data_IF_109376633137
#
_entry.id   IF_109376633137
#
_cell.length_a   1.000
_cell.length_b   1.000
_cell.length_c   1.000
_cell.angle_alpha   90.00
_cell.angle_beta   90.00
_cell.angle_gamma   90.00
#
_symmetry.space_group_name_H-M   'P 1'
#
loop_
_entity.id
_entity.type
_entity.pdbx_description
1 polymer ?
#
# COMPACT_ATOMS: atom_id res chain seq x y z
N UNK A 1 -25.42 46.96 26.14
CA UNK A 1 -25.50 45.07 26.08
C UNK A 1 -25.41 44.69 24.54
N UNK A 2 -24.06 45.41 23.88
CA UNK A 2 -23.55 45.33 23.02
C UNK A 2 -22.04 44.25 22.89
N UNK A 3 -21.31 45.22 24.36
CA UNK A 3 -19.94 44.05 24.83
C UNK A 3 -20.25 43.38 25.04
N UNK A 4 -21.20 42.54 25.78
CA UNK A 4 -21.01 41.24 26.73
C UNK A 4 -22.10 39.92 25.65
N UNK A 5 -22.27 40.76 24.90
CA UNK A 5 -22.97 39.72 23.59
C UNK A 5 -21.49 38.85 22.80
N UNK A 6 -20.59 40.14 22.42
CA UNK A 6 -19.58 39.40 22.08
C UNK A 6 -18.29 38.60 22.59
N UNK A 7 -18.34 39.01 23.97
CA UNK A 7 -17.26 38.36 24.88
C UNK A 7 -17.90 36.62 24.95
N UNK A 8 -19.04 36.19 24.95
CA UNK A 8 -19.95 34.98 25.02
C UNK A 8 -19.60 34.17 23.60
N UNK A 9 -19.86 34.79 22.62
CA UNK A 9 -20.16 34.33 21.04
C UNK A 9 -18.29 34.14 20.91
N UNK A 10 -17.04 34.95 21.41
CA UNK A 10 -15.67 34.37 21.11
C UNK A 10 -15.26 33.12 22.00
N UNK A 11 -15.73 33.00 23.51
CA UNK A 11 -15.75 32.33 24.06
C UNK A 11 -16.36 31.28 24.07
N UNK A 12 -17.63 31.00 23.54
CA UNK A 12 -17.96 29.63 23.26
C UNK A 12 -17.21 29.34 21.27
N UNK A 13 -16.99 30.30 20.64
CA UNK A 13 -15.73 29.32 19.50
C UNK A 13 -14.35 28.79 19.51
N UNK A 14 -14.24 30.10 21.07
CA UNK A 14 -12.70 29.19 21.28
C UNK A 14 -12.89 27.90 22.23
N UNK A 15 -14.10 27.88 22.72
CA UNK A 15 -14.86 25.99 22.97
C UNK A 15 -14.76 25.18 22.31
N UNK A 16 -15.31 25.55 21.04
CA UNK A 16 -15.65 24.72 19.62
C UNK A 16 -14.45 24.47 19.24
N UNK A 17 -13.52 25.25 18.94
CA UNK A 17 -12.39 25.27 18.44
C UNK A 17 -11.13 24.63 19.21
N UNK A 18 -11.39 24.43 20.81
CA UNK A 18 -10.21 23.71 22.02
C UNK A 18 -10.62 22.57 21.86
N UNK A 19 -12.05 21.60 21.12
CA UNK A 19 -12.36 20.38 21.30
C UNK A 19 -12.25 19.82 19.97
N UNK A 20 -11.24 20.36 18.81
CA UNK A 20 -10.78 19.59 17.71
C UNK A 20 -9.44 19.31 17.87
N UNK A 21 -8.45 19.42 18.85
CA UNK A 21 -7.09 18.90 19.04
C UNK A 21 -6.86 18.16 20.03
N UNK A 22 -8.22 17.19 20.11
CA UNK A 22 -8.09 16.21 21.03
C UNK A 22 -7.09 15.39 20.08
N UNK A 23 -5.94 15.22 19.96
CA UNK A 23 -4.98 14.12 19.27
C UNK A 23 -5.68 12.83 19.43
N UNK A 24 -6.00 12.00 18.75
CA UNK A 24 -6.82 10.97 19.13
C UNK A 24 -5.30 9.71 18.70
N UNK A 25 -5.19 9.55 20.38
CA UNK A 25 -3.96 8.93 20.58
C UNK A 25 -4.08 7.64 19.56
N UNK A 26 -3.44 7.36 18.50
CA UNK A 26 -2.97 6.03 18.25
C UNK A 26 -3.46 5.39 18.53
N UNK A 27 -3.89 4.06 18.74
CA UNK A 27 -4.06 2.86 19.35
C UNK A 27 -3.01 1.54 18.87
N UNK A 28 -1.94 1.05 19.00
CA UNK A 28 -1.38 0.66 18.67
C UNK A 28 -1.01 -1.01 19.58
N UNK A 29 -1.45 -1.92 18.86
CA UNK A 29 -1.40 -3.15 19.73
C UNK A 29 -0.38 -4.04 19.14
N UNK A 30 0.74 -4.51 19.96
CA UNK A 30 1.42 -5.49 19.29
C UNK A 30 1.08 -6.67 18.88
N UNK A 31 1.41 -7.12 17.81
CA UNK A 31 1.48 -8.83 17.09
C UNK A 31 1.85 -9.71 17.79
N UNK A 32 0.54 -10.70 18.04
CA UNK A 32 1.17 -12.31 18.28
C UNK A 32 1.49 -13.04 17.24
N UNK A 33 2.08 -13.86 17.17
CA UNK A 33 2.97 -14.66 15.93
C UNK A 33 2.07 -15.35 14.78
N UNK A 34 0.61 -15.28 14.89
CA UNK A 34 0.37 -15.87 13.62
C UNK A 34 -0.49 -14.89 12.76
N UNK A 35 -0.45 -14.95 11.43
CA UNK A 35 -0.44 -14.36 10.56
C UNK A 35 -1.04 -15.59 9.49
N UNK A 36 -2.61 -15.34 8.93
CA UNK A 36 -3.14 -15.69 7.61
C UNK A 36 -3.01 -15.35 6.25
N UNK A 37 -2.98 -15.91 5.29
CA UNK A 37 -3.05 -14.99 4.11
C UNK A 37 -4.31 -15.34 3.39
N UNK A 38 -4.96 -14.18 3.08
CA UNK A 38 -6.09 -14.31 2.36
C UNK A 38 -5.66 -14.00 0.67
N UNK A 39 -5.80 -14.98 -0.27
CA UNK A 39 -5.74 -14.94 -1.50
C UNK A 39 -7.00 -14.20 -2.42
N UNK A 40 -7.19 -13.35 -3.33
CA UNK A 40 -8.29 -12.49 -3.37
C UNK A 40 -8.67 -12.68 -4.71
N UNK A 41 -8.21 -14.08 -5.03
CA UNK A 41 -8.33 -14.58 -7.11
C UNK A 41 -9.94 -15.64 -7.21
N UNK A 42 -10.82 -15.59 -5.99
CA UNK A 42 -12.13 -16.20 -6.32
C UNK A 42 -11.61 -17.63 -5.96
N UNK A 43 -10.72 -17.81 -5.12
CA UNK A 43 -10.47 -19.28 -4.33
C UNK A 43 -10.21 -20.34 -5.09
N UNK A 44 -9.18 -20.52 -6.65
CA UNK A 44 -8.41 -21.27 -7.08
C UNK A 44 -7.10 -21.56 -6.40
N UNK A 45 -6.80 -22.55 -5.45
CA UNK A 45 -5.35 -22.71 -5.27
C UNK A 45 -4.85 -23.54 -6.27
N UNK A 46 -3.61 -22.48 -6.45
CA UNK A 46 -2.32 -23.40 -6.37
C UNK A 46 -1.75 -22.82 -4.60
N UNK A 47 -1.93 -24.66 -4.40
CA UNK A 47 -1.45 -24.88 -3.03
C UNK A 47 -0.50 -23.78 -3.12
N UNK A 48 -0.28 -23.07 -2.26
CA UNK A 48 1.12 -22.60 -1.11
C UNK A 48 2.23 -23.35 -2.12
N UNK A 49 2.77 -22.92 -3.36
CA UNK A 49 3.50 -23.15 -4.05
C UNK A 49 5.00 -23.32 -3.52
N UNK A 50 4.73 -24.38 -2.88
CA UNK A 50 6.45 -24.69 -2.50
C UNK A 50 7.30 -24.67 -3.60
N UNK A 51 7.86 -23.52 -3.36
CA UNK A 51 9.07 -23.18 -4.83
C UNK A 51 9.39 -24.84 -5.10
N UNK A 52 9.15 -25.29 -6.08
CA UNK A 52 9.48 -26.46 -6.55
C UNK A 52 11.23 -26.54 -6.72
N UNK A 53 11.84 -27.85 -5.83
CA UNK A 53 12.85 -28.31 -5.97
C UNK A 53 13.60 -27.77 -7.10
N UNK A 54 13.05 -27.46 -8.10
CA UNK A 54 13.87 -26.92 -9.73
C UNK A 54 13.79 -25.32 -9.19
N UNK A 55 12.55 -24.42 -8.53
CA UNK A 55 12.92 -23.19 -8.61
C UNK A 55 13.74 -22.68 -7.40
N UNK A 56 14.35 -23.72 -6.57
CA UNK A 56 15.25 -23.20 -5.84
C UNK A 56 16.19 -21.76 -6.59
N UNK A 57 16.31 -21.96 -7.46
CA UNK A 57 17.21 -20.79 -8.11
C UNK A 57 16.50 -18.87 -8.76
N UNK A 58 14.82 -19.79 -8.49
CA UNK A 58 14.01 -18.25 -8.60
C UNK A 58 13.15 -18.29 -7.84
N UNK A 59 13.95 -18.16 -6.32
CA UNK A 59 12.80 -17.74 -5.27
C UNK A 59 12.26 -16.69 -5.23
N UNK A 60 11.39 -16.91 -5.24
CA UNK A 60 9.78 -15.43 -5.30
C UNK A 60 10.25 -14.53 -4.73
N UNK A 61 10.59 -13.70 -6.34
CA UNK A 61 11.35 -12.67 -5.71
C UNK A 61 9.97 -11.96 -5.31
N UNK A 62 9.95 -11.04 -4.20
CA UNK A 62 8.86 -10.01 -3.63
C UNK A 62 10.18 -9.11 -3.51
N UNK A 63 9.39 -7.81 -3.95
CA UNK A 63 9.75 -6.50 -3.47
C UNK A 63 8.96 -5.49 -2.67
N UNK A 64 9.75 -4.63 -1.47
CA UNK A 64 8.80 -3.86 -0.81
C UNK A 64 9.56 -3.89 0.66
N UNK A 65 8.28 -3.72 1.39
CA UNK A 65 9.08 -3.92 2.84
C UNK A 65 8.61 -5.44 3.41
N UNK A 66 9.96 -5.90 3.32
CA UNK A 66 10.54 -7.13 4.13
C UNK A 66 10.76 -7.20 5.83
N UNK A 67 10.57 -6.42 6.30
CA UNK A 67 11.07 -6.33 7.61
C UNK A 67 9.66 -7.29 8.30
N UNK A 68 9.95 -7.58 10.15
CA UNK A 68 8.65 -8.11 10.52
C UNK A 68 7.96 -7.49 10.64
N UNK A 69 6.64 -8.08 10.58
CA UNK A 69 5.38 -7.79 11.12
C UNK A 69 5.38 -7.02 12.39
N UNK A 70 5.17 -5.79 13.14
CA UNK A 70 5.53 -5.42 14.55
C UNK A 70 3.73 -5.32 15.25
N UNK A 71 3.22 -4.20 14.32
CA UNK A 71 2.21 -4.00 15.21
C UNK A 71 0.88 -3.86 14.32
N UNK A 72 0.09 -3.57 14.65
CA UNK A 72 -1.53 -3.42 14.37
C UNK A 72 -2.11 -1.79 15.20
N UNK A 73 -2.49 -0.99 14.00
CA UNK A 73 -2.75 0.34 13.99
C UNK A 73 -4.30 0.24 13.92
N UNK A 74 -4.45 0.81 15.01
CA UNK A 74 -5.99 0.29 15.75
C UNK A 74 -6.90 1.03 14.42
N UNK A 75 -8.17 0.59 13.96
CA UNK A 75 -9.92 1.53 13.21
C UNK A 75 -8.70 2.80 12.20
N UNK A 76 -7.96 2.49 11.82
CA UNK A 76 -7.72 3.25 10.82
C UNK A 76 -8.13 3.08 9.59
N UNK A 77 -8.49 1.53 9.15
CA UNK A 77 -9.13 1.45 7.35
C UNK A 77 -10.35 1.84 7.58
N UNK A 78 -11.08 2.91 6.87
CA UNK A 78 -12.35 2.74 7.04
C UNK A 78 -13.15 2.73 5.55
N UNK A 79 -12.24 2.50 4.82
CA UNK A 79 -12.73 2.14 3.74
C UNK A 79 -12.79 3.55 2.60
N UNK A 80 -12.75 3.03 1.25
CA UNK A 80 -12.61 4.58 0.21
C UNK A 80 -11.75 5.37 0.42
N UNK A 81 -10.83 4.36 0.75
CA UNK A 81 -8.77 5.06 1.13
C UNK A 81 -8.09 4.36 0.50
N UNK A 82 -7.14 5.38 -0.05
CA UNK A 82 -5.59 4.40 -0.67
C UNK A 82 -4.77 4.84 0.35
N UNK A 83 -4.02 3.58 0.02
CA UNK A 83 -2.88 3.28 0.86
C UNK A 83 -1.41 2.95 -0.35
N UNK A 84 -0.78 3.46 0.58
CA UNK A 84 0.59 2.92 -0.75
C UNK A 84 1.91 3.28 -0.09
N UNK A 85 3.07 2.09 -0.83
CA UNK A 85 3.91 2.19 0.10
C UNK A 85 5.28 2.20 -1.01
N UNK A 86 6.20 3.16 -1.08
CA UNK A 86 6.88 3.49 -1.60
C UNK A 86 8.71 2.48 -1.64
N UNK A 87 8.94 1.87 -2.60
CA UNK A 87 10.64 1.32 -3.17
C UNK A 87 11.44 1.59 -3.76
N UNK A 88 12.39 1.82 -3.60
CA UNK A 88 13.49 1.27 -4.39
C UNK A 88 13.74 0.26 -5.29
N UNK A 89 13.90 0.32 -6.67
CA UNK A 89 14.03 -1.03 -7.54
C UNK A 89 15.15 -1.33 -7.62
N UNK A 90 15.84 -2.25 -6.70
CA UNK A 90 17.23 -2.83 -6.71
C UNK A 90 17.07 -4.16 -7.89
N UNK A 91 18.30 -4.33 -8.75
CA UNK A 91 18.01 -5.43 -9.66
C UNK A 91 17.99 -6.22 -8.67
N UNK A 92 17.23 -7.53 -9.09
CA UNK A 92 16.37 -8.87 -8.27
C UNK A 92 16.67 -10.03 -9.09
N UNK A 93 16.53 -11.52 -8.21
CA UNK A 93 16.58 -12.50 -8.89
C UNK A 93 16.85 -12.75 -10.34
N UNK A 94 17.68 -12.27 -10.69
CA UNK A 94 18.80 -12.44 -12.19
C UNK A 94 17.76 -12.06 -13.20
N UNK A 95 16.75 -11.12 -12.77
CA UNK A 95 16.00 -10.28 -13.76
C UNK A 95 16.85 -8.93 -14.08
N UNK A 96 17.67 -8.72 -15.26
CA UNK A 96 18.64 -7.74 -16.03
C UNK A 96 17.66 -7.02 -16.61
N UNK A 97 16.94 -6.90 -17.19
CA UNK A 97 16.11 -5.99 -17.88
C UNK A 97 15.14 -4.80 -17.61
N UNK A 98 14.53 -5.68 -16.67
CA UNK A 98 13.39 -4.66 -15.84
C UNK A 98 12.39 -5.87 -14.76
N UNK A 99 11.44 -5.49 -14.88
CA UNK A 99 10.06 -6.38 -13.92
C UNK A 99 9.01 -5.28 -13.84
N UNK A 100 7.54 -6.62 -14.22
CA UNK A 100 6.43 -6.17 -13.59
C UNK A 100 6.30 -6.83 -12.41
N UNK A 101 4.88 -6.23 -11.81
CA UNK A 101 4.37 -6.83 -11.00
C UNK A 101 3.34 -7.58 -11.05
N UNK A 102 3.26 -9.21 -10.05
CA UNK A 102 2.39 -10.07 -10.50
C UNK A 102 1.14 -9.95 -9.32
N UNK A 103 1.81 -9.71 -8.32
CA UNK A 103 -0.01 -9.41 -7.31
C UNK A 103 0.79 -8.23 -6.14
N UNK A 104 -0.08 -7.34 -6.00
CA UNK A 104 0.68 -5.87 -4.85
C UNK A 104 -0.38 -6.65 -3.61
N UNK A 105 0.48 -7.33 -2.36
CA UNK A 105 -0.07 -7.56 -1.19
C UNK A 105 0.20 -6.24 0.13
N UNK A 106 -0.75 -6.51 0.86
CA UNK A 106 -1.17 -5.72 2.05
C UNK A 106 -1.37 -6.33 3.46
N UNK A 107 -0.73 -5.91 4.63
CA UNK A 107 -1.71 -6.93 5.56
C UNK A 107 -2.56 -5.67 6.86
N UNK A 108 -3.67 -6.35 7.13
CA UNK A 108 -4.89 -5.95 7.89
C UNK A 108 -4.85 -6.82 9.06
N UNK A 109 -5.66 -6.00 9.68
CA UNK A 109 -6.56 -7.00 11.15
C UNK A 109 -7.50 -6.68 11.44
N UNK A 110 -8.27 -7.86 11.14
CA UNK A 110 -9.54 -7.78 11.44
C UNK A 110 -10.42 -8.38 12.72
N UNK A 111 -11.20 -7.34 13.57
CA UNK A 111 -11.41 -7.90 14.86
C UNK A 111 -12.66 -8.55 14.86
N UNK A 112 -13.44 -9.13 15.96
CA UNK A 112 -14.44 -10.34 16.26
C UNK A 112 -15.86 -9.53 15.72
N UNK A 113 -16.00 -7.81 15.98
CA UNK A 113 -16.73 -7.34 15.80
C UNK A 113 -16.97 -6.46 14.33
N UNK A 114 -15.79 -7.39 13.30
CA UNK A 114 -15.60 -6.49 12.00
C UNK A 114 -16.32 -7.70 10.85
N UNK A 115 -16.65 -9.14 11.66
CA UNK A 115 -17.48 -10.21 11.09
C UNK A 115 -18.23 -10.52 11.01
N UNK A 116 -18.50 -10.88 9.42
CA UNK A 116 -18.52 -10.61 8.29
C UNK A 116 -18.36 -9.42 8.09
N UNK A 117 -16.74 -9.19 7.31
CA UNK A 117 -16.22 -7.98 6.54
C UNK A 117 -16.23 -8.36 5.09
N UNK A 118 -17.18 -7.64 4.23
CA UNK A 118 -16.48 -7.83 2.65
C UNK A 118 -15.84 -6.41 2.01
N UNK A 119 -14.19 -6.78 1.84
CA UNK A 119 -13.44 -6.28 1.24
C UNK A 119 -13.75 -5.94 -0.02
N UNK A 120 -13.86 -4.74 -0.55
CA UNK A 120 -13.62 -4.29 -1.91
C UNK A 120 -12.36 -3.79 -2.46
N UNK A 121 -11.94 -3.96 -3.45
CA UNK A 121 -10.21 -3.12 -3.52
C UNK A 121 -9.36 -3.67 -4.83
N UNK A 122 -9.06 -2.70 -5.55
CA UNK A 122 -7.97 -2.96 -6.65
C UNK A 122 -6.43 -2.51 -6.12
N UNK A 123 -5.48 -2.80 -6.99
CA UNK A 123 -4.00 -2.96 -6.75
C UNK A 123 -3.15 -1.70 -7.88
N UNK A 124 -2.60 -0.29 -7.77
CA UNK A 124 -1.73 -0.13 -8.76
C UNK A 124 -0.37 0.20 -8.26
N UNK A 125 0.39 -0.51 -9.61
CA UNK A 125 2.14 -0.16 -9.66
C UNK A 125 2.08 1.06 -9.96
N UNK A 126 2.53 2.13 -9.67
CA UNK A 126 3.23 3.86 -9.91
C UNK A 126 4.41 4.15 -10.02
N UNK A 127 5.00 4.87 -10.69
CA UNK A 127 6.33 5.80 -11.12
C UNK A 127 6.15 6.49 -9.61
N UNK A 128 7.05 6.89 -9.12
CA UNK A 128 7.40 8.01 -8.26
C UNK A 128 7.66 9.54 -8.47
N UNK A 129 6.77 10.44 -7.96
CA UNK A 129 7.04 11.93 -8.01
C UNK A 129 7.59 12.82 -7.32
N UNK A 130 8.46 13.56 -7.86
CA UNK A 130 8.85 14.66 -6.36
C UNK A 130 7.58 15.34 -5.80
N UNK A 131 7.18 15.65 -4.99
CA UNK A 131 5.95 16.68 -4.09
C UNK A 131 7.00 17.95 -4.38
N UNK A 132 6.84 18.77 -4.99
CA UNK A 132 7.37 20.13 -4.93
C UNK A 132 6.91 20.99 -3.58
N UNK A 133 6.13 20.77 -2.68
CA UNK A 133 5.82 21.08 -1.23
C UNK A 133 6.37 20.30 0.14
N UNK A 134 6.70 19.25 -0.49
CA UNK A 134 7.39 18.65 0.58
C UNK A 134 8.63 17.53 -0.04
N UNK A 135 9.57 17.74 1.09
CA UNK A 135 10.96 17.31 0.50
C UNK A 135 10.75 15.61 0.72
N UNK A 136 9.84 14.86 -0.05
CA UNK A 136 9.68 13.52 -0.20
C UNK A 136 9.00 13.23 -1.51
N UNK A 137 9.28 12.13 -2.06
CA UNK A 137 8.85 11.70 -3.25
C UNK A 137 7.41 10.96 -2.76
N UNK A 138 6.40 11.00 -3.34
CA UNK A 138 4.97 11.19 -3.12
C UNK A 138 4.75 9.58 -4.68
N UNK A 139 3.52 8.77 -4.50
CA UNK A 139 2.43 8.03 -5.83
C UNK A 139 2.45 9.29 -6.60
N UNK A 140 2.85 8.96 -7.97
CA UNK A 140 2.67 9.48 -9.31
C UNK A 140 1.92 8.65 -10.27
N UNK A 141 2.23 9.14 -11.98
CA UNK A 141 1.46 8.21 -12.76
C UNK A 141 1.27 6.65 -12.64
N UNK A 142 0.46 6.13 -12.95
CA UNK A 142 -0.05 5.04 -12.64
C UNK A 142 0.90 4.22 -14.20
N UNK A 143 1.63 2.84 -13.77
CA UNK A 143 2.10 2.36 -14.32
C UNK A 143 1.04 1.08 -15.20
N UNK A 144 0.04 0.48 -14.11
CA UNK A 144 -0.67 -0.34 -14.28
C UNK A 144 -1.57 -0.37 -13.37
N UNK A 145 -2.96 -0.85 -13.67
CA UNK A 145 -4.00 -0.71 -12.30
C UNK A 145 -4.76 -2.24 -12.74
N UNK A 146 -5.11 -2.88 -11.31
CA UNK A 146 -5.94 -4.28 -11.55
C UNK A 146 -7.35 -4.03 -11.67
N UNK A 147 -8.08 -5.05 -12.41
CA UNK A 147 -9.75 -4.75 -11.90
C UNK A 147 -9.74 -4.74 -10.47
N UNK A 148 -11.31 -4.62 -10.25
CA UNK A 148 -11.43 -4.47 -8.82
C UNK A 148 -11.62 -6.19 -8.17
N UNK A 149 -11.50 -5.99 -7.33
CA UNK A 149 -11.56 -7.80 -6.69
C UNK A 149 -12.39 -7.64 -5.15
N UNK A 150 -13.27 -8.73 -4.55
CA UNK A 150 -14.33 -8.46 -3.71
C UNK A 150 -13.66 -9.71 -3.34
N UNK A 151 -13.97 -10.12 -1.51
CA UNK A 151 -13.72 -11.00 -0.68
C UNK A 151 -14.69 -10.84 0.56
N UNK A 152 -15.14 -11.94 1.20
CA UNK A 152 -15.81 -12.04 2.30
C UNK A 152 -14.60 -12.41 3.69
N UNK A 153 -14.48 -11.70 4.38
CA UNK A 153 -13.53 -12.34 5.61
C UNK A 153 -14.50 -12.93 6.50
N UNK A 154 -14.77 -13.81 7.05
CA UNK A 154 -15.69 -14.63 7.71
C UNK A 154 -15.03 -15.04 9.26
N UNK A 155 -13.92 -15.10 9.58
CA UNK A 155 -13.69 -14.72 11.12
C UNK A 155 -12.84 -14.11 11.46
N UNK A 156 -12.12 -13.48 12.48
CA UNK A 156 -11.53 -12.40 13.05
C UNK A 156 -9.84 -12.97 13.01
N UNK A 157 -9.04 -11.95 12.67
CA UNK A 157 -7.72 -12.63 12.66
C UNK A 157 -6.56 -11.61 11.89
N UNK A 158 -5.41 -11.73 11.77
CA UNK A 158 -4.14 -11.19 10.96
C UNK A 158 -4.38 -11.74 9.20
N UNK A 159 -4.78 -10.98 8.15
CA UNK A 159 -4.65 -10.93 7.04
C UNK A 159 -3.87 -10.34 5.51
N UNK A 160 -2.83 -11.21 4.95
CA UNK A 160 -2.74 -10.50 3.78
C UNK A 160 -3.33 -10.58 2.92
N UNK A 161 -3.72 -9.65 2.57
CA UNK A 161 -4.39 -9.37 1.03
C UNK A 161 -3.50 -9.18 0.22
N UNK A 162 -3.88 -10.29 -0.76
CA UNK A 162 -3.31 -9.81 -2.30
C UNK A 162 -4.27 -9.66 -3.63
N UNK A 163 -3.57 -8.96 -4.17
CA UNK A 163 -4.36 -8.70 -5.27
C UNK A 163 -3.67 -9.00 -6.49
N UNK A 164 -3.77 -9.82 -7.80
CA UNK A 164 -2.98 -10.33 -9.28
C UNK A 164 -3.48 -8.98 -9.84
N UNK A 165 -2.24 -8.73 -10.66
CA UNK A 165 -2.02 -7.63 -11.45
C UNK A 165 -1.74 -7.91 -12.58
N UNK A 166 -2.79 -7.01 -13.29
CA UNK A 166 -2.58 -7.60 -15.18
C UNK A 166 -1.36 -7.97 -16.03
N UNK A 167 -1.25 -9.24 -16.63
CA UNK A 167 0.10 -9.61 -17.29
C UNK A 167 0.51 -8.80 -18.19
N UNK A 168 -0.48 -7.79 -19.00
CA UNK A 168 0.29 -6.69 -19.78
C UNK A 168 0.86 -5.38 -18.63
N UNK A 169 0.71 -5.06 -17.48
CA UNK A 169 1.65 -4.27 -17.06
C UNK A 169 2.85 -4.04 -17.74
N UNK A 170 3.21 -2.68 -17.82
CA UNK A 170 4.81 -2.55 -18.68
C UNK A 170 5.55 -2.58 -17.61
N UNK A 171 6.67 -3.28 -18.31
CA UNK A 171 8.41 -3.35 -17.69
C UNK A 171 8.62 -1.89 -17.05
N UNK A 172 9.10 -1.94 -15.46
CA UNK A 172 9.29 -1.22 -14.99
C UNK A 172 11.27 -1.73 -14.86
N UNK A 173 11.84 -0.48 -14.82
CA UNK A 173 13.54 -0.53 -14.95
C UNK A 173 13.95 -0.43 -13.54
N UNK A 174 15.23 -0.82 -13.60
CA UNK A 174 15.77 -0.95 -12.23
C UNK A 174 16.62 0.88 -11.92
N UNK A 175 16.82 0.48 -10.50
CA UNK A 175 17.62 1.86 -9.93
C UNK A 175 16.68 2.87 -9.79
N UNK A 176 15.04 2.71 -9.88
CA UNK A 176 14.37 3.94 -9.86
C UNK A 176 13.33 3.65 -8.39
N UNK A 177 12.78 5.00 -7.72
CA UNK A 177 11.64 4.58 -6.94
C UNK A 177 10.28 4.68 -7.51
N UNK A 178 9.43 3.21 -7.06
CA UNK A 178 8.12 2.93 -7.44
C UNK A 178 7.51 3.09 -5.99
N UNK A 179 5.83 3.32 -6.69
CA UNK A 179 5.15 3.29 -5.51
C UNK A 179 3.93 1.77 -5.92
N UNK A 180 3.68 1.05 -4.91
CA UNK A 180 2.62 -0.07 -4.80
C UNK A 180 1.40 0.16 -3.89
N UNK A 181 0.18 0.79 -4.47
CA UNK A 181 -0.85 1.29 -4.13
C UNK A 181 -1.63 0.20 -3.40
N UNK A 182 -2.65 -0.10 -2.38
CA UNK A 182 -3.87 -0.99 -2.34
C UNK A 182 -5.19 0.49 -2.21
N UNK A 183 -6.16 0.22 -3.15
CA UNK A 183 -7.05 1.38 -2.96
C UNK A 183 -8.48 0.19 -2.80
N UNK A 184 -8.94 1.06 -1.42
CA UNK A 184 -10.09 0.29 -0.95
C UNK A 184 -11.25 0.98 -1.48
N UNK A 185 -12.36 0.19 -2.85
CA UNK A 185 -13.16 0.98 -3.26
C UNK A 185 -14.33 1.34 -2.10
N UNK A 186 -14.79 0.58 -1.41
CA UNK A 186 -16.11 0.68 -0.66
C UNK A 186 -15.53 0.93 0.62
N UNK A 187 -16.87 1.86 1.15
CA UNK A 187 -16.74 2.29 2.58
C UNK A 187 -16.90 1.03 3.73
N UNK A 188 -16.01 1.04 4.32
CA UNK A 188 -16.49 0.17 5.64
C UNK A 188 -17.53 0.20 6.64
N UNK A 189 -18.38 -0.69 7.14
CA UNK A 189 -19.27 -0.48 8.28
C UNK A 189 -19.11 -0.01 9.65
N UNK A 190 -17.47 -0.82 9.92
CA UNK A 190 -16.75 -0.87 10.99
C UNK A 190 -15.16 -0.72 10.54
N UNK A 191 -14.24 0.30 10.60
CA UNK A 191 -13.00 0.31 10.81
C UNK A 191 -11.83 -1.11 10.92
N UNK A 192 -10.93 -1.15 10.33
CA UNK A 192 -10.55 -2.12 10.90
C UNK A 192 -8.63 -1.70 10.68
N UNK A 193 -8.01 -2.61 11.39
CA UNK A 193 -6.50 -2.41 11.82
C UNK A 193 -5.61 -2.65 10.73
N UNK A 194 -4.68 -1.47 10.24
CA UNK A 194 -3.38 -1.23 9.48
C UNK A 194 -2.18 -2.35 10.26
N UNK A 195 -1.51 -3.25 9.32
CA UNK A 195 -0.81 -4.02 9.87
C UNK A 195 0.85 -2.87 9.46
N UNK A 196 1.94 -2.79 10.60
CA UNK A 196 2.97 -1.78 10.52
C UNK A 196 4.12 -2.93 10.69
N UNK A 197 5.50 -2.34 10.37
CA UNK A 197 6.65 -2.80 11.25
C UNK A 197 6.99 -2.22 12.24
N UNK A 198 8.29 -2.12 12.71
CA UNK A 198 8.61 -1.47 13.98
C UNK A 198 9.67 -0.51 13.66
N UNK A 199 9.79 0.02 12.01
CA UNK A 199 10.10 0.78 11.67
C UNK A 199 10.16 2.45 11.02
N UNK A 200 9.91 3.13 11.75
CA UNK A 200 8.89 4.28 11.79
C UNK A 200 9.95 5.46 10.10
N UNK A 201 9.45 5.24 9.09
CA UNK A 201 10.59 6.08 8.18
C UNK A 201 9.28 7.31 7.27
N UNK A 202 9.92 8.74 7.67
CA UNK A 202 8.88 9.44 7.02
C UNK A 202 8.83 9.84 5.06
N UNK A 203 7.80 9.78 4.30
CA UNK A 203 8.10 9.74 3.18
C UNK A 203 8.03 8.09 1.84
N UNK A 204 7.64 7.36 3.25
CA UNK A 204 7.79 5.38 2.06
C UNK A 204 6.53 5.18 2.32
N UNK A 205 5.71 5.82 3.44
CA UNK A 205 4.22 5.14 3.36
C UNK A 205 3.88 5.89 3.24
N UNK A 206 2.51 5.86 2.59
CA UNK A 206 1.28 6.83 2.35
C UNK A 206 -0.33 6.95 2.47
N UNK A 207 -0.98 7.66 2.66
CA UNK A 207 -2.40 7.33 2.57
C UNK A 207 -3.44 8.39 1.50
N UNK A 208 -4.51 8.26 1.04
CA UNK A 208 -4.85 8.97 0.32
C UNK A 208 -6.56 9.01 0.74
N UNK A 209 -7.44 10.09 1.13
CA UNK A 209 -8.84 9.88 1.09
C UNK A 209 -9.27 10.43 0.14
N UNK A 210 -8.70 10.86 -0.43
CA UNK A 210 -9.39 11.54 -2.21
C UNK A 210 -9.00 13.19 -2.32
N UNK A 211 -7.84 13.10 -0.94
CA UNK A 211 -7.50 14.48 -0.83
C UNK A 211 -6.02 14.77 -1.40
N UNK A 212 -5.55 13.65 -1.79
CA UNK A 212 -3.77 13.76 -1.75
C UNK A 212 -3.28 13.15 -1.38
N UNK A 213 -2.06 12.91 -1.26
CA UNK A 213 -0.80 11.63 -0.67
C UNK A 213 -0.74 12.24 0.40
N UNK A 214 -0.79 11.86 1.73
CA UNK A 214 -0.16 12.39 3.14
C UNK A 214 0.49 11.09 3.81
N UNK A 215 1.67 11.48 4.52
CA UNK A 215 2.62 10.75 4.99
C UNK A 215 1.96 9.96 6.11
N UNK A 216 1.43 8.55 6.21
CA UNK A 216 1.92 8.06 7.85
C UNK A 216 2.48 8.46 8.89
N UNK A 217 4.04 8.97 8.56
CA UNK A 217 4.41 9.45 9.71
C UNK A 217 4.18 10.55 10.02
N UNK A 218 3.05 11.29 9.65
CA UNK A 218 2.62 12.55 10.35
C UNK A 218 1.54 12.16 11.40
N UNK A 219 1.33 11.24 11.41
CA UNK A 219 -0.11 10.24 11.93
C UNK A 219 0.71 9.22 13.16
N UNK A 220 1.79 9.66 13.31
CA UNK A 220 2.93 8.80 14.49
C UNK A 220 2.63 7.43 14.14
N UNK A 221 2.50 6.96 12.86
CA UNK A 221 2.50 5.25 12.74
C UNK A 221 3.69 4.86 13.29
N UNK A 222 4.22 4.16 13.64
CA UNK A 222 5.57 2.74 14.63
C UNK A 222 6.01 2.67 13.79
N UNK A 223 5.50 2.46 12.46
CA UNK A 223 6.47 1.56 11.62
C UNK A 223 5.72 1.91 9.87
N UNK A 224 6.45 1.26 8.61
CA UNK A 224 6.01 1.37 7.54
C UNK A 224 4.71 0.12 7.33
N UNK A 225 4.46 0.81 6.20
CA UNK A 225 2.79 -0.29 5.54
C UNK A 225 3.61 -1.66 5.74
N UNK A 226 3.13 -2.58 6.02
CA UNK A 226 2.87 -4.04 5.48
C UNK A 226 3.37 -4.60 3.87
N UNK A 227 4.06 -3.59 2.97
CA UNK A 227 3.38 -4.06 1.28
C UNK A 227 4.06 -4.50 0.96
N UNK A 228 3.95 -5.37 -0.01
CA UNK A 228 5.12 -6.29 -1.22
C UNK A 228 4.48 -6.58 -2.67
N UNK A 229 5.50 -7.02 -3.30
CA UNK A 229 4.71 -7.67 -4.17
C UNK A 229 5.58 -8.49 -4.52
N UNK A 230 5.30 -9.59 -5.59
CA UNK A 230 5.74 -10.28 -6.52
C UNK A 230 6.00 -9.90 -7.71
N UNK A 231 7.56 -10.38 -7.86
CA UNK A 231 7.77 -9.46 -9.41
C UNK A 231 8.04 -10.27 -10.43
N UNK A 232 7.76 -10.57 -11.57
CA UNK A 232 7.97 -11.31 -12.85
C UNK A 232 9.44 -10.53 -13.71
N UNK A 233 10.47 -11.38 -14.06
CA UNK A 233 11.33 -10.85 -15.25
C UNK A 233 10.79 -10.37 -16.31
N UNK A 234 10.85 -9.24 -16.54
CA UNK A 234 10.80 -8.79 -18.42
C UNK A 234 11.94 -9.45 -19.01
N UNK A 235 11.25 -10.30 -20.01
CA UNK A 235 12.31 -10.46 -21.28
C UNK A 235 12.77 -9.79 -21.54
N UNK A 236 14.05 -10.02 -22.48
CA UNK A 236 14.90 -8.51 -23.53
C UNK A 236 13.91 -8.53 -24.13
N UNK A 237 13.86 -6.52 -24.48
CA UNK A 237 13.18 -6.67 -25.88
C UNK A 237 13.84 -7.63 -26.75
N UNK A 238 12.26 -8.27 -27.69
CA UNK A 238 13.47 -8.32 -28.89
C UNK A 238 14.22 -7.59 -29.53
N UNK A 239 15.64 -8.36 -29.95
CA UNK A 239 16.86 -8.13 -30.99
C UNK A 239 16.37 -6.79 -31.62
N UNK A 240 15.01 -6.99 -32.43
CA UNK A 240 13.89 -5.64 -33.79
C UNK A 240 13.80 -4.66 -32.79
N UNK A 241 13.65 -4.27 -31.34
CA UNK A 241 12.92 -3.54 -30.65
C UNK A 241 13.97 -2.50 -30.03
N UNK A 242 15.52 -3.20 -29.97
CA UNK A 242 16.45 -1.99 -29.21
C UNK A 242 16.71 -0.58 -30.14
N UNK A 243 16.09 -1.00 -31.97
CA UNK A 243 17.00 0.33 -32.46
C UNK A 243 15.71 1.72 -32.37
N UNK A 244 14.07 1.14 -32.30
CA UNK A 244 13.03 2.04 -32.13
C UNK A 244 12.23 2.44 -30.99
N UNK A 245 12.39 1.42 -29.58
CA UNK A 245 11.97 2.33 -28.54
C UNK A 245 12.83 2.67 -27.43
N UNK A 246 14.48 1.93 -27.65
CA UNK A 246 15.32 2.73 -27.03
C UNK A 246 15.76 4.08 -26.88
N UNK A 247 15.72 4.69 -28.58
CA UNK A 247 16.07 5.54 -29.58
C UNK A 247 14.87 6.87 -29.21
N UNK A 248 13.40 6.09 -28.72
CA UNK A 248 12.61 7.05 -28.46
C UNK A 248 12.37 7.71 -27.44
N UNK A 249 12.46 6.24 -26.43
CA UNK A 249 12.77 7.11 -24.79
C UNK A 249 13.98 8.17 -24.83
N UNK A 250 14.90 7.79 -25.24
CA UNK A 250 16.28 8.81 -25.01
C UNK A 250 16.15 10.30 -26.06
N UNK A 251 14.83 10.02 -26.81
CA UNK A 251 14.80 11.67 -27.52
C UNK A 251 13.82 12.50 -26.76
N UNK A 252 13.61 12.27 -25.28
CA UNK A 252 12.80 12.77 -24.60
C UNK A 252 13.12 12.39 -23.23
N UNK A 253 14.01 12.30 -22.45
CA UNK A 253 14.93 12.48 -21.52
C UNK A 253 15.98 13.85 -21.75
#
# INVERSE_FOLDING_TARGET
MTKLFMLVVVATLLLIAGVSLAANEMIVTPMKADIEIVDFENFGMTVAEKCGEADKATQCCKIGNRNPYAYAVQDFVTGNQSFSYMFFAEPSCGCETGFTTGKIRIAIQVGEEDVPLTLEANASFEETQFNGTGDHLVPGPVICTSPNYSATITEPGAYICEIPMPPDCLCAAWGYDYALTMNLVSTLETPIDLIVDDIPVGGVSWYDQGRGWEDLAMYQFPGELKMSTKINCCSEPVDDYQESWGNLKALFR
#
